data_IF_617292286044
#
_entry.id   IF_617292286044
#
_cell.length_a   1.000
_cell.length_b   1.000
_cell.length_c   1.000
_cell.angle_alpha   90.00
_cell.angle_beta   90.00
_cell.angle_gamma   90.00
#
_symmetry.space_group_name_H-M   'P 1'
#
loop_
_entity.id
_entity.type
_entity.pdbx_description
1 polymer ?
#
# COMPACT_ATOMS: atom_id res chain seq x y z
N UNK A 1 -37.60 10.59 -3.75
CA UNK A 1 -37.02 10.16 -2.32
C UNK A 1 -36.13 9.26 -2.16
N UNK A 2 -34.59 9.28 -2.09
CA UNK A 2 -33.31 8.20 -1.73
C UNK A 2 -33.08 7.63 -3.33
N UNK A 3 -31.31 7.93 -3.46
CA UNK A 3 -30.36 8.11 -2.96
C UNK A 3 -28.99 8.14 -4.18
N UNK A 4 -27.98 8.88 -4.21
CA UNK A 4 -27.04 8.90 -5.43
C UNK A 4 -26.40 8.15 -5.82
N UNK A 5 -26.80 7.77 -7.16
CA UNK A 5 -25.59 7.41 -8.03
C UNK A 5 -24.82 8.46 -8.38
N UNK A 6 -23.74 8.23 -7.81
CA UNK A 6 -22.27 9.01 -8.22
C UNK A 6 -21.31 8.20 -8.23
N UNK A 7 -21.32 7.27 -9.65
CA UNK A 7 -19.74 6.56 -9.61
C UNK A 7 -18.25 7.44 -9.68
N UNK A 8 -18.02 7.13 -8.79
CA UNK A 8 -16.02 7.62 -8.96
C UNK A 8 -15.93 6.33 -9.40
N UNK A 9 -15.71 6.69 -11.20
CA UNK A 9 -14.34 5.64 -11.76
C UNK A 9 -13.37 5.92 -10.54
N UNK A 10 -12.90 4.66 -10.10
CA UNK A 10 -11.06 4.55 -10.28
C UNK A 10 -10.83 3.78 -10.99
N UNK A 11 -10.39 4.41 -12.23
CA UNK A 11 -9.94 3.35 -14.04
C UNK A 11 -8.79 2.52 -13.16
N UNK A 12 -8.24 1.64 -14.25
CA UNK A 12 -7.27 1.17 -14.41
C UNK A 12 -6.01 2.51 -14.78
N UNK A 13 -5.78 3.00 -13.83
CA UNK A 13 -4.62 4.32 -13.91
C UNK A 13 -3.88 3.82 -13.37
N UNK A 14 -2.65 4.25 -13.80
CA UNK A 14 -1.09 4.64 -13.00
C UNK A 14 -1.11 4.72 -11.66
N UNK A 15 -0.29 4.27 -10.93
CA UNK A 15 -0.38 5.30 -9.44
C UNK A 15 0.64 6.17 -9.83
N UNK A 16 1.71 6.46 -11.02
CA UNK A 16 2.25 7.76 -11.07
C UNK A 16 1.29 9.16 -10.74
N UNK A 17 1.98 9.83 -10.23
CA UNK A 17 1.09 11.12 -9.61
C UNK A 17 0.37 11.06 -8.02
N UNK A 18 0.31 9.56 -8.15
CA UNK A 18 -0.30 9.10 -6.53
C UNK A 18 0.13 9.41 -5.58
N UNK A 19 -0.68 10.04 -4.05
CA UNK A 19 -0.32 10.47 -2.87
C UNK A 19 -1.04 9.47 -2.04
N UNK A 20 -0.18 8.89 -0.80
CA UNK A 20 -1.15 8.11 0.25
C UNK A 20 -0.49 8.93 1.69
N UNK A 21 -1.01 8.81 2.65
CA UNK A 21 -0.97 10.17 4.08
C UNK A 21 -1.42 8.73 4.94
N UNK A 22 -0.90 7.73 5.18
CA UNK A 22 -1.33 6.49 5.91
C UNK A 22 -1.32 6.82 7.63
N UNK A 23 -2.63 6.95 8.20
CA UNK A 23 -2.60 7.03 9.91
C UNK A 23 -2.49 6.05 10.62
N UNK A 24 -2.79 4.84 9.96
CA UNK A 24 -2.52 3.44 10.84
C UNK A 24 -1.47 2.64 10.25
N UNK A 25 -0.34 1.98 11.35
CA UNK A 25 0.13 0.68 11.01
C UNK A 25 -0.47 0.10 9.59
N UNK A 26 -1.45 -0.26 9.33
CA UNK A 26 -2.21 -1.23 8.61
C UNK A 26 -2.18 -0.60 7.07
N UNK A 27 -2.17 0.54 6.98
CA UNK A 27 -2.70 1.63 6.14
C UNK A 27 -0.99 1.83 5.56
N UNK A 28 -0.08 1.94 6.45
CA UNK A 28 1.58 2.40 6.54
C UNK A 28 1.87 1.07 5.47
N UNK A 29 2.02 0.08 6.19
CA UNK A 29 2.33 -1.32 5.21
C UNK A 29 1.49 -1.69 4.17
N UNK A 30 0.26 -1.30 3.81
CA UNK A 30 -0.54 -1.45 2.39
C UNK A 30 0.48 -0.58 1.23
N UNK A 31 0.29 0.75 2.09
CA UNK A 31 1.06 1.73 1.20
C UNK A 31 2.78 1.63 0.89
N UNK A 32 3.25 0.82 1.36
CA UNK A 32 4.50 0.29 1.53
C UNK A 32 4.67 -1.00 0.45
N UNK A 33 3.80 -1.60 1.02
CA UNK A 33 3.47 -2.79 -0.33
C UNK A 33 3.12 -2.33 -1.99
N UNK A 34 2.19 -1.34 -1.43
CA UNK A 34 2.17 -0.43 -3.24
C UNK A 34 3.41 0.18 -3.83
N UNK A 35 4.28 0.60 -3.01
CA UNK A 35 5.75 1.20 -3.31
C UNK A 35 6.31 0.47 -3.49
N UNK A 36 6.18 -1.02 -2.75
CA UNK A 36 7.13 -2.05 -3.61
C UNK A 36 7.10 -2.59 -4.87
N UNK A 37 5.91 -2.94 -4.99
CA UNK A 37 5.46 -3.22 -6.85
C UNK A 37 5.10 -2.21 -7.75
N UNK A 38 5.46 -0.82 -6.77
CA UNK A 38 5.93 -0.31 -7.53
C UNK A 38 7.53 0.16 -8.97
N UNK A 39 7.48 0.25 -10.22
CA UNK A 39 8.98 0.07 -11.15
C UNK A 39 9.17 1.61 -11.66
N UNK A 40 9.35 2.66 -10.50
CA UNK A 40 9.27 3.69 -10.64
C UNK A 40 9.90 4.62 -9.42
N UNK A 41 10.40 5.98 -9.45
CA UNK A 41 10.39 6.25 -8.21
C UNK A 41 9.97 6.64 -7.23
N UNK A 42 9.43 6.55 -5.96
CA UNK A 42 8.46 6.99 -5.17
C UNK A 42 9.33 7.97 -4.00
N UNK A 43 8.66 9.28 -3.55
CA UNK A 43 8.96 10.16 -2.36
C UNK A 43 8.15 9.63 -1.48
N UNK A 44 9.09 9.61 -0.34
CA UNK A 44 8.42 9.19 1.31
C UNK A 44 8.82 10.28 1.97
N UNK A 45 7.88 10.76 2.69
CA UNK A 45 8.12 11.64 3.09
C UNK A 45 8.09 11.57 4.25
N UNK A 46 9.19 12.03 5.71
CA UNK A 46 8.84 11.34 6.70
C UNK A 46 8.14 11.74 7.96
N UNK A 47 7.62 11.73 8.72
CA UNK A 47 7.32 12.79 9.84
C UNK A 47 7.73 13.67 10.72
N UNK A 48 9.61 13.81 10.20
CA UNK A 48 10.11 14.87 10.36
C UNK A 48 10.13 15.92 9.77
N UNK A 49 9.44 15.29 9.07
CA UNK A 49 9.12 16.43 7.25
C UNK A 49 10.42 16.08 6.49
N UNK A 50 11.48 15.42 6.37
CA UNK A 50 11.97 15.46 5.52
C UNK A 50 11.44 14.10 4.27
N UNK A 51 12.38 14.52 2.98
CA UNK A 51 11.45 13.92 2.07
C UNK A 51 12.78 13.24 1.15
N UNK A 52 12.48 12.07 0.68
CA UNK A 52 13.14 11.09 0.19
C UNK A 52 12.86 10.44 -0.80
N UNK A 53 13.22 10.97 -2.03
CA UNK A 53 12.81 10.62 -3.19
C UNK A 53 13.41 9.06 -3.73
N UNK A 54 12.87 8.18 -4.21
CA UNK A 54 14.39 7.31 -4.73
C UNK A 54 13.43 6.11 -5.06
N UNK A 55 14.43 4.94 -5.29
CA UNK A 55 13.60 3.37 -5.57
C UNK A 55 13.81 2.72 -4.73
N UNK A 56 12.57 1.96 -4.26
CA UNK A 56 12.54 1.17 -3.36
C UNK A 56 12.74 0.09 -4.02
N UNK A 57 13.76 -0.67 -3.51
CA UNK A 57 14.27 -2.24 -3.59
C UNK A 57 14.35 -3.40 -2.47
N UNK A 58 13.63 -2.90 -1.47
CA UNK A 58 13.66 -4.14 -0.42
C UNK A 58 12.57 -3.79 0.56
N UNK A 59 11.88 -3.99 1.40
CA UNK A 59 10.93 -4.04 2.21
C UNK A 59 11.30 -5.27 3.58
N UNK A 60 11.22 -5.33 4.93
CA UNK A 60 11.36 -5.80 6.00
C UNK A 60 10.03 -6.07 6.33
N UNK A 61 9.31 -6.79 7.00
CA UNK A 61 7.96 -6.43 7.77
C UNK A 61 7.81 -7.55 8.64
N UNK A 62 7.89 -7.29 9.86
CA UNK A 62 7.87 -7.71 11.03
C UNK A 62 7.20 -6.53 12.16
N UNK A 63 6.26 -7.86 13.58
CA UNK A 63 5.80 -6.77 14.43
C UNK A 63 6.25 -5.20 15.01
N UNK A 64 7.32 -5.00 15.31
CA UNK A 64 7.87 -3.65 15.72
C UNK A 64 8.82 -2.85 14.87
N UNK A 65 9.60 -3.71 13.99
CA UNK A 65 10.46 -3.42 13.17
C UNK A 65 10.59 -3.33 11.67
N UNK A 66 9.65 -3.16 11.31
CA UNK A 66 9.24 -2.85 9.43
C UNK A 66 9.71 -1.56 9.59
N UNK A 67 10.76 -1.91 8.00
CA UNK A 67 10.94 -0.86 7.69
C UNK A 67 11.48 -1.30 6.01
N UNK A 68 11.36 0.00 5.03
CA UNK A 68 11.44 0.03 3.86
C UNK A 68 12.86 0.17 3.67
N UNK A 69 13.95 -0.10 2.23
CA UNK A 69 15.22 0.26 1.81
C UNK A 69 15.14 0.77 0.33
N UNK A 70 15.53 2.21 0.54
CA UNK A 70 15.35 2.81 -0.96
C UNK A 70 17.08 3.31 -1.54
N UNK A 71 17.16 3.23 -2.69
CA UNK A 71 18.02 4.25 -3.64
C UNK A 71 18.00 5.37 -3.27
N UNK A 72 17.94 6.52 -2.94
CA UNK A 72 17.88 7.55 -2.67
C UNK A 72 18.26 8.42 -4.29
N UNK A 73 17.75 9.44 -4.98
CA UNK A 73 17.79 10.10 -6.11
C UNK A 73 19.16 10.79 -5.86
N UNK A 74 19.49 11.09 -4.68
CA UNK A 74 20.14 12.43 -4.49
C UNK A 74 21.39 11.80 -3.93
N UNK A 75 21.61 10.56 -3.48
CA UNK A 75 22.70 9.85 -2.30
C UNK A 75 22.98 8.17 -3.50
N UNK A 76 24.32 8.26 -3.26
CA UNK A 76 24.95 7.09 -3.63
C UNK A 76 24.76 5.62 -2.41
N UNK A 77 24.59 6.13 -1.87
CA UNK A 77 23.87 4.95 -0.08
C UNK A 77 22.66 4.77 -0.29
N UNK A 78 22.24 3.73 -0.11
CA UNK A 78 20.93 3.19 0.44
C UNK A 78 20.25 3.58 1.33
N UNK A 79 19.09 3.96 1.77
CA UNK A 79 18.48 4.43 3.10
C UNK A 79 17.65 3.25 3.43
N UNK A 80 17.65 2.90 4.70
CA UNK A 80 16.63 2.28 5.52
C UNK A 80 15.13 3.46 6.04
N UNK A 81 13.95 3.34 5.86
CA UNK A 81 13.30 3.80 6.82
C UNK A 81 11.93 3.05 7.45
N UNK A 82 12.25 3.27 8.88
CA UNK A 82 10.87 2.89 9.93
C UNK A 82 9.62 2.88 9.10
N UNK A 83 9.08 2.30 9.07
CA UNK A 83 7.36 2.52 9.00
C UNK A 83 6.60 3.34 9.51
N UNK A 84 7.20 3.41 10.56
CA UNK A 84 6.99 4.42 11.98
C UNK A 84 7.30 5.66 11.27
N UNK A 85 8.34 6.20 10.99
CA UNK A 85 8.99 7.72 10.04
C UNK A 85 8.45 7.97 9.32
N UNK A 86 7.15 6.65 8.77
CA UNK A 86 6.91 7.52 7.52
C UNK A 86 5.36 7.94 7.78
N UNK A 87 4.99 9.17 6.78
CA UNK A 87 4.31 10.12 7.28
C UNK A 87 3.26 9.74 5.81
N UNK A 88 4.04 9.96 4.65
CA UNK A 88 3.77 10.22 2.98
C UNK A 88 4.29 9.11 2.04
N UNK A 89 3.49 8.67 1.09
CA UNK A 89 4.34 8.12 0.07
C UNK A 89 3.80 8.72 -1.63
N UNK A 90 4.58 9.45 -2.08
CA UNK A 90 3.88 10.00 -3.34
C UNK A 90 4.85 8.67 -4.50
N UNK A 91 3.87 8.94 -5.63
CA UNK A 91 4.90 7.81 -6.76
C UNK A 91 4.67 8.41 -7.87
N UNK A 92 6.03 9.18 -8.13
CA UNK A 92 6.55 9.95 -8.90
C UNK A 92 7.31 9.92 -9.89
N UNK A 93 7.83 8.88 -10.09
CA UNK A 93 8.97 8.03 -11.36
C UNK A 93 7.55 7.66 -12.58
N UNK A 94 8.19 7.08 -13.50
CA UNK A 94 6.73 6.89 -14.35
C UNK A 94 7.16 5.17 -14.08
N UNK A 95 5.87 4.67 -14.00
CA UNK A 95 5.67 3.21 -13.67
C UNK A 95 6.11 2.08 -14.79
N UNK A 96 6.62 1.63 -14.83
CA UNK A 96 7.48 0.62 -15.70
C UNK A 96 7.16 -0.62 -15.57
N UNK A 97 6.10 -0.99 -14.86
CA UNK A 97 5.42 -2.27 -13.97
C UNK A 97 4.10 -2.01 -14.52
N UNK A 98 3.33 -1.27 -15.30
CA UNK A 98 2.45 -0.70 -15.76
C UNK A 98 1.50 -1.81 -16.66
N UNK A 99 1.54 -3.11 -16.59
CA UNK A 99 0.90 -3.98 -17.29
C UNK A 99 0.30 -4.97 -16.32
N UNK A 100 -1.13 -4.79 -15.89
CA UNK A 100 -2.00 -5.89 -15.67
C UNK A 100 -1.70 -6.88 -13.96
N UNK A 101 -1.10 -6.72 -13.12
CA UNK A 101 -0.86 -7.19 -11.72
C UNK A 101 -1.54 -7.11 -10.62
N UNK A 102 -1.96 -5.31 -10.34
CA UNK A 102 -2.21 -4.75 -9.22
C UNK A 102 -3.70 -4.95 -9.04
N UNK A 103 -4.44 -4.85 -9.88
CA UNK A 103 -6.07 -4.33 -9.57
C UNK A 103 -6.77 -6.02 -9.02
N UNK A 104 -5.86 -7.02 -10.12
CA UNK A 104 -6.34 -8.27 -9.86
C UNK A 104 -5.72 -9.14 -8.38
N UNK A 105 -4.83 -8.65 -7.95
CA UNK A 105 -4.03 -9.10 -6.85
C UNK A 105 -5.38 -8.64 -5.30
N UNK A 106 -4.90 -7.19 -5.75
CA UNK A 106 -6.03 -6.69 -5.04
C UNK A 106 -7.47 -7.49 -4.54
N UNK A 107 -8.62 -7.65 -5.81
CA UNK A 107 -9.27 -7.93 -5.68
C UNK A 107 -9.67 -9.96 -5.34
N UNK A 108 -8.36 -10.07 -5.69
CA UNK A 108 -8.02 -11.34 -5.22
C UNK A 108 -7.94 -11.43 -3.51
N UNK A 109 -7.25 -10.74 -3.11
CA UNK A 109 -6.97 -10.45 -1.49
C UNK A 109 -8.33 -10.20 -0.46
N UNK A 110 -8.85 -8.92 -1.19
CA UNK A 110 -10.26 -8.79 -0.46
C UNK A 110 -11.20 -10.14 -1.13
N UNK A 111 -11.24 -10.60 -1.58
CA UNK A 111 -11.90 -12.13 -1.63
C UNK A 111 -11.88 -12.85 -1.42
N UNK A 112 -10.50 -13.35 -0.86
CA UNK A 112 -9.97 -14.16 0.44
C UNK A 112 -10.43 -13.93 1.84
N UNK A 113 -10.37 -12.24 2.54
CA UNK A 113 -10.56 -12.04 3.31
C UNK A 113 -11.85 -11.87 3.33
N UNK A 114 -13.18 -11.92 2.66
CA UNK A 114 -14.31 -12.07 2.80
C UNK A 114 -14.78 -13.26 2.59
N UNK A 115 -13.97 -14.55 2.04
CA UNK A 115 -14.44 -15.83 2.29
C UNK A 115 -13.58 -16.24 3.68
N UNK A 116 -13.24 -15.84 4.44
CA UNK A 116 -12.50 -16.34 5.75
C UNK A 116 -13.82 -15.91 6.35
N UNK A 117 -14.05 -14.34 6.45
CA UNK A 117 -15.03 -14.16 7.40
C UNK A 117 -16.50 -15.02 7.06
N UNK A 118 -16.86 -15.36 5.93
CA UNK A 118 -18.23 -16.05 5.66
C UNK A 118 -17.81 -17.46 6.33
N UNK A 119 -17.00 -17.54 6.36
CA UNK A 119 -16.38 -19.44 6.81
C UNK A 119 -16.73 -19.26 8.65
N UNK A 120 -16.27 -18.26 9.47
CA UNK A 120 -16.13 -18.26 10.74
C UNK A 120 -17.53 -18.02 10.87
N UNK A 121 -18.40 -17.23 10.21
CA UNK A 121 -19.84 -16.87 10.89
C UNK A 121 -20.46 -18.39 10.15
N UNK A 122 -20.57 -19.14 9.57
CA UNK A 122 -20.86 -20.62 9.08
C UNK A 122 -21.17 -22.03 9.94
N UNK A 123 -19.55 -21.25 10.37
CA UNK A 123 -18.97 -22.69 11.52
C UNK A 123 -19.59 -21.97 13.06
N UNK A 124 -19.80 -20.89 13.53
CA UNK A 124 -20.37 -20.29 14.52
C UNK A 124 -21.92 -20.82 14.58
N UNK A 125 -23.07 -20.78 13.77
CA UNK A 125 -24.30 -21.11 13.28
C UNK A 125 -24.13 -21.98 13.29
N UNK A 126 -23.40 -23.03 12.84
CA UNK A 126 -23.46 -24.53 13.27
C UNK A 126 -23.30 -25.10 14.32
N UNK A 127 -22.57 -24.51 15.03
CA UNK A 127 -22.31 -24.82 16.52
C UNK A 127 -23.24 -24.10 17.55
N UNK A 128 -24.61 -23.80 16.49
CA UNK A 128 -25.47 -23.22 17.85
C UNK A 128 -24.75 -21.85 18.59
N UNK A 129 -23.90 -20.57 18.43
CA UNK A 129 -24.04 -20.01 19.22
C UNK A 129 -24.61 -18.45 18.62
N UNK A 130 -25.25 -18.63 18.15
CA UNK A 130 -26.38 -17.55 17.48
C UNK A 130 -28.08 -18.25 17.11
#
# INVERSE_FOLDING_TARGET
MTDIKNHIAVGSGSLEGRVFAPHSAAETAEAVELAFDYRGDVTVVLRSGESVAGYIYNRHVAASDSYLELFPADQPAPRRILYLEIATIAFTGEDTANGKSWETWVSKKESERQAEAARLEADARTRGYL
#
